data_IF_874052048305
#
_entry.id   IF_874052048305
#
_cell.length_a   1.000
_cell.length_b   1.000
_cell.length_c   1.000
_cell.angle_alpha   90.00
_cell.angle_beta   90.00
_cell.angle_gamma   90.00
#
_symmetry.space_group_name_H-M   'P 1'
#
loop_
_entity.id
_entity.type
_entity.pdbx_description
1 polymer ?
#
# COMPACT_ATOMS: atom_id res chain seq x y z
N UNK A 1 -11.54 -9.95 -13.06
CA UNK A 1 -11.33 -9.27 -12.03
C UNK A 1 -11.53 -9.88 -10.61
N UNK A 2 -11.87 -11.55 -10.45
CA UNK A 2 -11.90 -11.76 -9.28
C UNK A 2 -10.28 -12.80 -8.81
N UNK A 3 -9.80 -13.09 -10.14
CA UNK A 3 -8.36 -13.58 -10.03
C UNK A 3 -7.69 -12.55 -9.14
N UNK A 4 -7.64 -11.09 -10.02
CA UNK A 4 -6.55 -10.15 -9.76
C UNK A 4 -7.14 -9.18 -8.18
N UNK A 5 -8.50 -9.38 -7.57
CA UNK A 5 -9.10 -9.02 -6.61
C UNK A 5 -8.06 -10.01 -5.23
N UNK A 6 -8.44 -11.22 -5.96
CA UNK A 6 -7.84 -12.43 -4.94
C UNK A 6 -6.39 -12.40 -4.47
N UNK A 7 -5.50 -12.03 -5.28
CA UNK A 7 -3.80 -11.86 -5.56
C UNK A 7 -3.61 -10.05 -4.69
N UNK A 8 -4.43 -9.71 -5.12
CA UNK A 8 -3.59 -8.30 -4.49
C UNK A 8 -4.43 -8.15 -2.93
N UNK A 9 -5.48 -9.13 -2.53
CA UNK A 9 -5.89 -9.23 -0.98
C UNK A 9 -5.12 -9.88 -0.47
N UNK A 10 -4.02 -11.19 -1.39
CA UNK A 10 -3.30 -12.06 -0.38
C UNK A 10 -1.86 -10.75 -0.29
N UNK A 11 -1.52 -9.43 -0.45
CA UNK A 11 -0.46 -8.74 -0.67
C UNK A 11 -0.95 -7.36 0.80
N UNK A 12 -2.28 -7.36 0.93
CA UNK A 12 -2.52 -6.18 1.84
C UNK A 12 -2.29 -6.42 3.50
N UNK A 13 -1.23 -6.20 3.91
CA UNK A 13 -1.31 -5.75 5.90
C UNK A 13 -1.86 -4.59 6.02
N UNK A 14 -2.50 -5.22 7.34
CA UNK A 14 -3.21 -4.25 8.11
C UNK A 14 -1.90 -4.07 9.32
N UNK A 15 -2.04 -2.89 9.25
CA UNK A 15 -0.71 -1.59 10.14
C UNK A 15 -1.92 -1.05 11.36
N UNK A 16 -1.39 -1.80 12.30
CA UNK A 16 -1.83 -0.87 13.16
C UNK A 16 -0.59 0.21 14.06
N UNK A 17 -1.37 1.15 14.44
CA UNK A 17 -0.04 2.10 15.32
C UNK A 17 -0.88 2.91 16.58
N UNK A 18 -0.15 2.63 17.58
CA UNK A 18 -1.29 3.16 18.70
C UNK A 18 -2.88 2.69 18.41
N UNK A 19 -3.88 3.75 18.46
CA UNK A 19 -5.31 3.67 18.12
C UNK A 19 -5.52 3.05 16.52
N UNK A 20 -5.09 3.32 15.79
CA UNK A 20 -5.33 4.16 14.30
C UNK A 20 -4.87 2.93 13.37
N UNK A 21 -5.52 2.13 12.27
CA UNK A 21 -4.79 1.67 11.66
C UNK A 21 -4.94 1.72 10.23
N UNK A 22 -4.06 1.15 9.59
CA UNK A 22 -3.77 1.72 7.87
C UNK A 22 -3.54 0.41 7.40
N UNK A 23 -3.23 0.19 6.06
CA UNK A 23 -3.11 -0.36 4.75
C UNK A 23 -1.31 -0.23 4.39
N UNK A 24 -1.18 -1.28 4.33
CA UNK A 24 0.06 -1.27 3.48
C UNK A 24 0.03 -2.59 2.61
N UNK A 25 1.18 -2.98 1.68
CA UNK A 25 1.51 -4.26 0.84
C UNK A 25 2.89 -4.79 0.98
N UNK A 26 2.40 -5.96 0.61
CA UNK A 26 3.71 -7.01 0.65
C UNK A 26 4.59 -6.38 -0.71
N UNK A 27 5.56 -5.61 -0.67
CA UNK A 27 6.34 -5.67 -1.78
C UNK A 27 7.82 -6.66 -2.02
N UNK A 28 8.01 -7.01 -1.11
CA UNK A 28 8.96 -8.28 -1.41
C UNK A 28 9.00 -9.66 0.31
N UNK A 29 9.21 -10.50 -0.09
CA UNK A 29 9.51 -11.91 0.74
C UNK A 29 10.24 -12.38 0.58
N UNK A 30 11.42 -11.87 -0.37
CA UNK A 30 12.65 -12.76 -0.19
C UNK A 30 13.87 -11.56 -0.62
N UNK A 31 14.90 -11.29 0.02
CA UNK A 31 15.52 -12.30 0.76
C UNK A 31 15.06 -11.41 2.69
N UNK A 32 14.04 -10.25 2.71
CA UNK A 32 13.19 -10.20 3.56
C UNK A 32 11.75 -9.48 3.17
N UNK A 33 11.13 -9.72 4.19
CA UNK A 33 9.88 -9.64 4.20
C UNK A 33 9.77 -8.27 4.44
N UNK A 34 9.00 -7.32 3.20
CA UNK A 34 9.10 -6.03 2.70
C UNK A 34 7.53 -5.57 3.34
N UNK A 35 7.27 -5.06 3.83
CA UNK A 35 6.15 -4.12 3.48
C UNK A 35 6.11 -2.30 3.31
N UNK A 36 5.66 -1.89 2.27
CA UNK A 36 5.11 -0.57 2.29
C UNK A 36 4.19 -0.20 2.35
N UNK A 37 3.87 1.33 2.45
CA UNK A 37 2.48 2.01 3.13
C UNK A 37 2.80 3.62 2.73
N UNK A 38 1.61 4.49 3.02
CA UNK A 38 1.60 5.33 2.76
C UNK A 38 2.13 6.38 3.92
N UNK A 39 3.07 7.26 3.67
CA UNK A 39 3.41 7.61 5.07
C UNK A 39 2.61 8.63 5.46
N UNK A 40 2.28 9.60 4.75
CA UNK A 40 1.16 10.59 4.85
C UNK A 40 -0.05 9.99 6.12
N UNK A 41 -0.09 8.58 6.01
CA UNK A 41 -1.00 8.05 7.24
C UNK A 41 -0.53 8.27 8.42
N UNK A 42 0.61 7.80 8.68
CA UNK A 42 1.53 7.30 9.88
C UNK A 42 1.40 8.99 10.73
N UNK A 43 1.50 8.79 12.45
CA UNK A 43 1.54 10.05 13.39
C UNK A 43 2.83 9.74 13.61
N UNK A 44 2.63 11.31 13.50
CA UNK A 44 4.21 11.77 13.85
C UNK A 44 4.49 12.49 15.46
N UNK A 45 5.35 12.27 15.97
CA UNK A 45 6.10 11.37 15.83
C UNK A 45 5.91 9.86 15.94
N UNK A 46 6.39 9.05 15.28
CA UNK A 46 6.48 7.07 15.02
C UNK A 46 7.27 6.64 16.55
N UNK A 47 8.21 7.12 16.88
CA UNK A 47 8.52 6.39 18.24
C UNK A 47 7.68 6.26 19.47
N UNK A 48 6.24 7.04 19.49
CA UNK A 48 5.79 7.08 20.21
C UNK A 48 4.74 6.02 20.90
N UNK A 49 4.24 5.12 19.44
CA UNK A 49 3.55 4.40 19.17
C UNK A 49 4.37 2.49 18.77
N UNK A 50 3.72 1.96 19.81
CA UNK A 50 3.94 0.40 18.77
C UNK A 50 3.20 -0.09 17.51
N UNK A 51 3.82 -0.72 16.91
CA UNK A 51 3.25 -1.07 15.58
C UNK A 51 2.91 -2.76 15.69
N UNK A 52 1.71 -3.05 14.82
CA UNK A 52 1.05 -4.73 14.92
C UNK A 52 0.94 -4.50 13.51
N UNK A 53 1.52 -5.72 12.94
CA UNK A 53 1.35 -5.98 11.08
C UNK A 53 0.70 -7.38 11.22
N UNK A 54 -0.66 -7.21 10.58
CA UNK A 54 -1.44 -8.56 10.38
C UNK A 54 -1.45 -8.33 9.02
N UNK A 55 -0.53 -9.61 8.53
CA UNK A 55 -0.71 -10.59 7.32
C UNK A 55 -2.13 -11.22 7.01
N UNK A 56 -2.06 -11.56 5.77
CA UNK A 56 -3.05 -12.36 4.96
C UNK A 56 -3.13 -13.80 5.41
N UNK A 57 -2.29 -14.03 5.69
CA UNK A 57 -1.41 -15.87 6.33
C UNK A 57 -2.89 -15.66 8.07
N UNK A 58 -2.72 -14.94 8.57
CA UNK A 58 -3.43 -14.44 9.84
C UNK A 58 -2.02 -14.24 10.99
N UNK A 59 -1.09 -14.45 10.26
CA UNK A 59 -0.14 -13.93 11.49
C UNK A 59 0.16 -12.29 11.75
N UNK A 60 0.61 -11.92 13.06
CA UNK A 60 0.64 -10.90 14.01
C UNK A 60 1.91 -10.74 14.01
N UNK A 61 2.92 -9.37 13.73
CA UNK A 61 4.14 -9.21 14.04
C UNK A 61 4.20 -8.34 14.94
N UNK A 62 4.30 -7.85 16.07
CA UNK A 62 4.49 -6.56 17.16
C UNK A 62 6.05 -6.03 17.26
N UNK A 63 5.50 -5.15 16.80
CA UNK A 63 6.96 -4.04 17.46
C UNK A 63 6.50 -2.63 18.38
N UNK A 64 6.99 -2.88 19.44
CA UNK A 64 7.42 -2.03 20.52
C UNK A 64 7.74 -0.77 19.59
N UNK A 65 7.37 0.32 20.78
CA UNK A 65 7.55 1.53 19.53
C UNK A 65 9.17 2.07 19.45
N UNK A 66 9.93 1.45 20.49
CA UNK A 66 11.57 1.61 20.61
C UNK A 66 12.17 0.87 19.08
N UNK A 67 11.63 -0.20 18.82
CA UNK A 67 12.25 -1.19 17.94
C UNK A 67 11.05 -0.60 16.64
N UNK A 68 10.49 -0.31 16.29
CA UNK A 68 9.34 0.41 15.35
C UNK A 68 10.02 1.65 14.38
N UNK A 69 11.12 2.34 15.25
CA UNK A 69 11.62 3.59 14.55
C UNK A 69 12.99 2.64 13.93
N UNK A 70 13.18 1.42 14.19
CA UNK A 70 14.21 0.48 13.57
C UNK A 70 13.87 0.32 12.12
N UNK A 71 12.87 -0.69 11.96
CA UNK A 71 12.33 -1.13 11.00
C UNK A 71 11.51 -0.56 9.98
N UNK A 72 10.99 0.97 10.18
CA UNK A 72 10.57 1.61 9.60
C UNK A 72 11.09 2.74 9.22
N UNK A 73 11.50 3.09 7.95
CA UNK A 73 12.29 4.28 6.88
C UNK A 73 10.88 4.70 5.97
N UNK A 74 11.15 6.16 6.17
CA UNK A 74 10.10 6.69 5.72
C UNK A 74 11.69 7.86 4.85
N UNK A 75 10.38 7.58 3.12
CA UNK A 75 11.77 8.26 1.86
C UNK A 75 10.40 8.34 0.88
N UNK A 76 10.07 10.10 0.57
CA UNK A 76 9.57 10.42 -0.44
C UNK A 76 7.82 9.95 -0.18
N UNK A 77 7.29 9.81 1.10
CA UNK A 77 5.60 10.17 1.53
C UNK A 77 5.56 8.40 1.39
N UNK A 78 6.28 7.65 1.80
CA UNK A 78 6.21 6.17 1.11
C UNK A 78 7.05 5.51 2.59
N UNK A 79 6.11 5.02 3.73
CA UNK A 79 7.24 4.44 4.68
C UNK A 79 7.03 2.66 3.98
N UNK A 80 8.78 2.43 4.07
CA UNK A 80 9.15 1.03 4.20
C UNK A 80 9.14 0.18 5.75
N UNK A 81 8.34 -0.95 5.66
CA UNK A 81 9.34 -1.39 6.68
C UNK A 81 9.50 -3.23 6.84
N UNK A 82 10.98 -2.87 7.30
CA UNK A 82 11.89 -4.34 7.24
C UNK A 82 11.41 -5.30 8.44
N UNK A 83 10.82 -6.23 8.35
CA UNK A 83 10.29 -7.44 8.72
C UNK A 83 11.69 -8.61 9.10
N UNK A 84 11.87 -8.20 10.24
CA UNK A 84 13.60 -9.30 10.73
C UNK A 84 13.03 -10.68 11.50
N UNK A 85 13.67 -11.64 10.58
CA UNK A 85 13.56 -13.18 11.00
C UNK A 85 11.46 -14.06 11.28
N UNK A 86 10.67 -13.17 10.31
CA UNK A 86 9.68 -13.01 10.40
C UNK A 86 8.98 -14.40 9.34
N UNK A 87 8.57 -15.17 9.46
CA UNK A 87 8.13 -15.91 8.57
C UNK A 87 6.83 -16.26 8.69
N UNK A 88 6.40 -16.10 6.48
CA UNK A 88 4.55 -16.08 6.64
C UNK A 88 4.78 -17.05 5.64
N UNK A 89 2.88 -17.60 5.84
CA UNK A 89 2.66 -18.60 4.34
C UNK A 89 2.84 -17.98 2.91
N UNK A 90 4.15 -18.54 2.26
CA UNK A 90 3.56 -18.01 0.57
C UNK A 90 2.42 -18.74 0.05
N UNK A 91 1.85 -19.44 0.54
CA UNK A 91 1.20 -19.40 -0.19
C UNK A 91 -0.47 -19.22 0.12
N UNK A 92 -0.29 -18.52 0.98
CA UNK A 92 -1.23 -17.62 1.12
C UNK A 92 -1.34 -16.12 1.16
N UNK A 93 0.37 -15.43 1.16
CA UNK A 93 0.72 -14.18 0.84
C UNK A 93 1.48 -13.75 -0.34
N UNK A 94 1.57 -12.52 -0.38
CA UNK A 94 1.53 -12.55 -2.45
C UNK A 94 2.47 -11.33 -2.35
N UNK A 95 3.78 -11.00 -2.86
CA UNK A 95 4.67 -9.73 -3.15
C UNK A 95 3.69 -9.23 -4.46
N UNK A 96 3.22 -7.97 -4.19
CA UNK A 96 2.78 -7.38 -5.54
C UNK A 96 3.79 -6.83 -6.00
N UNK A 97 4.06 -7.27 -6.95
CA UNK A 97 4.67 -6.57 -8.32
C UNK A 97 5.17 -5.30 -8.46
N UNK A 98 5.68 -4.59 -8.74
CA UNK A 98 6.02 -3.09 -8.66
C UNK A 98 6.61 -2.52 -10.28
N UNK A 99 5.70 -1.91 -10.86
CA UNK A 99 5.46 -1.14 -12.45
C UNK A 99 6.82 -0.38 -12.64
N UNK A 100 8.10 -0.86 -13.49
CA UNK A 100 9.24 -0.16 -13.71
C UNK A 100 8.77 0.14 -14.91
N UNK A 101 7.70 0.60 -15.47
CA UNK A 101 7.55 1.29 -16.54
C UNK A 101 6.46 2.66 -16.20
N UNK A 102 7.13 3.80 -16.36
CA UNK A 102 5.97 4.89 -15.96
C UNK A 102 4.67 4.96 -16.83
N UNK A 103 4.13 5.36 -15.79
CA UNK A 103 2.67 5.53 -16.10
C UNK A 103 1.91 6.78 -17.90
N UNK A 104 1.59 6.19 -18.36
CA UNK A 104 0.85 7.41 -19.16
C UNK A 104 -0.53 8.28 -19.42
N UNK A 105 -0.56 9.17 -19.60
CA UNK A 105 -2.33 9.71 -19.63
C UNK A 105 -2.67 8.76 -20.48
N UNK A 106 -3.92 8.83 -19.65
CA UNK A 106 -5.68 8.07 -20.20
C UNK A 106 -5.28 6.45 -20.17
N UNK A 107 -4.15 5.66 -19.65
CA UNK A 107 -3.59 4.36 -19.14
C UNK A 107 -4.85 4.36 -18.21
N UNK A 108 -5.43 2.81 -18.23
CA UNK A 108 -6.19 2.59 -17.65
C UNK A 108 -5.82 2.01 -16.66
N UNK A 109 -6.15 2.41 -15.56
CA UNK A 109 -5.56 1.66 -13.95
C UNK A 109 -7.24 1.37 -12.85
N UNK A 110 -6.58 0.71 -11.99
CA UNK A 110 -7.62 0.36 -11.10
C UNK A 110 -6.52 0.50 -9.79
N UNK A 111 -7.73 0.79 -8.66
CA UNK A 111 -7.74 1.37 -7.69
C UNK A 111 -8.06 0.16 -6.72
N UNK A 112 -7.51 -0.10 -5.47
CA UNK A 112 -8.04 -1.36 -4.41
C UNK A 112 -7.66 -0.43 -3.44
N UNK A 113 -9.57 -0.05 -2.64
CA UNK A 113 -9.59 -0.22 -1.55
C UNK A 113 -10.00 -0.84 -0.51
N UNK A 114 -9.11 -1.07 0.28
CA UNK A 114 -9.31 -1.58 2.00
C UNK A 114 -10.50 -1.12 2.66
N UNK A 115 -11.79 -1.49 2.88
CA UNK A 115 -12.13 -0.84 3.97
C UNK A 115 -11.99 -1.56 5.34
N UNK A 116 -12.42 -0.46 5.85
CA UNK A 116 -12.69 -1.14 7.04
C UNK A 116 -13.65 -2.41 7.77
N UNK A 117 -13.31 -3.23 8.77
CA UNK A 117 -14.02 -4.14 9.51
C UNK A 117 -15.86 -4.03 8.91
N UNK A 118 -16.29 -4.85 8.32
CA UNK A 118 -17.55 -4.98 8.02
C UNK A 118 -18.01 -4.44 6.26
N UNK A 119 -16.61 -3.56 5.56
CA UNK A 119 -17.30 -3.27 4.49
C UNK A 119 -16.45 -4.19 3.46
N UNK A 120 -17.18 -4.45 2.51
CA UNK A 120 -16.69 -5.18 1.18
C UNK A 120 -15.29 -4.35 0.64
N UNK A 121 -14.20 -4.60 0.65
CA UNK A 121 -12.91 -4.41 -0.28
C UNK A 121 -13.47 -4.35 -1.80
N UNK A 122 -13.19 -3.13 -2.35
CA UNK A 122 -13.98 -2.91 -3.77
C UNK A 122 -12.20 -2.32 -4.33
N UNK A 123 -12.18 -3.21 -6.00
CA UNK A 123 -11.69 -2.25 -7.01
C UNK A 123 -12.34 -1.53 -8.03
N UNK A 124 -12.08 -0.31 -8.24
CA UNK A 124 -12.68 0.94 -9.35
C UNK A 124 -11.55 0.47 -9.96
N UNK A 125 -12.30 0.95 -11.36
CA UNK A 125 -11.45 1.14 -12.87
C UNK A 125 -11.30 2.59 -12.72
N UNK A 126 -10.48 3.60 -13.20
CA UNK A 126 -10.50 4.81 -13.74
C UNK A 126 -9.02 4.43 -14.74
N UNK A 127 -8.34 5.86 -15.13
CA UNK A 127 -7.50 6.69 -15.72
C UNK A 127 -7.03 7.53 -15.28
N UNK A 128 -5.72 6.92 -15.59
CA UNK A 128 -4.71 8.26 -15.53
C UNK A 128 -4.67 9.83 -16.21
N UNK A 129 -4.94 10.90 -15.05
CA UNK A 129 -5.65 11.97 -16.36
C UNK A 129 -4.64 13.40 -16.13
N UNK A 130 -3.95 13.13 -15.48
CA UNK A 130 -2.45 13.93 -15.71
C UNK A 130 -1.38 13.19 -14.87
N UNK A 131 0.27 13.58 -15.31
CA UNK A 131 0.98 12.88 -14.73
C UNK A 131 1.81 14.54 -14.19
N UNK A 132 2.54 14.67 -12.68
CA UNK A 132 3.49 15.76 -12.62
C UNK A 132 4.30 14.87 -12.18
N UNK A 133 5.66 15.15 -12.06
CA UNK A 133 7.38 14.90 -11.71
C UNK A 133 7.48 13.80 -11.10
N UNK A 134 6.35 13.37 -9.96
CA UNK A 134 6.33 12.19 -9.24
C UNK A 134 5.65 11.34 -8.97
N UNK A 135 4.16 12.29 -9.21
CA UNK A 135 2.81 11.60 -9.05
C UNK A 135 1.89 11.75 -10.09
N UNK A 136 0.74 10.95 -10.33
CA UNK A 136 -0.33 11.44 -11.14
C UNK A 136 -1.58 11.46 -10.53
N UNK A 137 -2.82 11.95 -11.47
CA UNK A 137 -3.80 12.15 -10.78
C UNK A 137 -4.66 10.96 -11.60
N UNK A 138 -5.76 10.64 -11.33
CA UNK A 138 -6.37 9.00 -11.54
C UNK A 138 -7.91 9.15 -11.01
N UNK A 139 -9.09 9.06 -12.02
CA UNK A 139 -10.38 9.04 -12.35
C UNK A 139 -11.01 7.97 -11.23
N UNK A 140 -9.83 7.06 -10.85
CA UNK A 140 -10.73 5.81 -10.07
C UNK A 140 -11.56 6.88 -8.79
N UNK A 141 -11.91 5.68 -7.92
CA UNK A 141 -13.39 6.16 -7.15
C UNK A 141 -12.86 5.44 -5.92
N UNK A 142 -12.54 6.41 -4.49
CA UNK A 142 -12.47 6.24 -3.49
C UNK A 142 -13.46 6.25 -2.56
N UNK A 143 -13.45 5.08 -1.31
CA UNK A 143 -14.40 5.40 -0.90
C UNK A 143 -13.71 6.79 0.69
N UNK A 144 -14.05 7.64 0.72
CA UNK A 144 -14.89 8.63 1.62
C UNK A 144 -13.35 8.84 2.76
N UNK A 145 -12.78 7.77 3.21
CA UNK A 145 -11.96 7.53 4.54
C UNK A 145 -10.82 6.79 4.04
N UNK A 146 -10.61 6.66 2.94
CA UNK A 146 -9.82 5.73 2.58
C UNK A 146 -8.19 5.71 1.23
N UNK A 147 -8.58 6.70 0.67
CA UNK A 147 -7.49 7.36 -0.24
C UNK A 147 -5.97 7.58 -0.06
N UNK A 148 -6.12 7.44 1.45
CA UNK A 148 -4.31 7.36 1.68
C UNK A 148 -4.28 5.72 1.56
N UNK A 149 -2.89 5.82 0.98
CA UNK A 149 -2.16 4.23 0.98
C UNK A 149 -3.22 3.21 -0.09
N UNK A 150 -4.08 3.71 -0.49
CA UNK A 150 -4.62 2.78 -1.80
C UNK A 150 -3.61 2.58 -2.48
N UNK A 151 -3.82 1.59 -3.15
CA UNK A 151 -3.07 1.10 -4.09
C UNK A 151 -4.05 1.34 -5.59
N UNK A 152 -2.74 1.60 -6.58
CA UNK A 152 -2.96 2.00 -7.84
C UNK A 152 -2.11 0.85 -8.65
N UNK A 153 -2.95 0.19 -9.86
CA UNK A 153 -2.75 -0.94 -10.45
C UNK A 153 -2.90 -0.96 -11.68
N UNK A 154 -1.80 -1.13 -12.95
CA UNK A 154 -2.25 -1.73 -14.17
C UNK A 154 -3.43 -2.72 -14.36
N UNK A 155 -3.25 -3.01 -15.96
CA UNK A 155 -3.90 -3.97 -16.16
C UNK A 155 -3.62 -5.08 -16.10
N UNK A 156 -2.23 -5.28 -15.87
CA UNK A 156 -0.82 -6.28 -15.91
C UNK A 156 -1.54 -7.12 -14.17
N UNK A 157 -1.93 -5.85 -13.16
CA UNK A 157 -2.07 -6.00 -11.89
C UNK A 157 -0.54 -5.68 -11.24
N UNK A 158 0.24 -4.61 -11.94
CA UNK A 158 1.33 -4.40 -11.42
C UNK A 158 1.11 -3.27 -10.48
N UNK A 159 1.97 -2.62 -9.57
CA UNK A 159 1.84 -1.56 -8.94
C UNK A 159 2.23 -0.61 -9.61
N UNK A 160 1.65 0.78 -9.94
CA UNK A 160 2.04 1.75 -10.58
C UNK A 160 1.86 3.03 -9.46
N UNK A 161 1.27 2.62 -8.59
CA UNK A 161 0.69 4.28 -7.50
C UNK A 161 0.60 3.63 -6.80
N UNK A 162 0.59 4.53 -5.34
CA UNK A 162 0.16 4.35 -4.03
C UNK A 162 -0.53 5.65 -3.35
N UNK A 163 -1.51 5.95 -3.60
CA UNK A 163 -2.92 6.85 -3.22
C UNK A 163 -2.09 7.70 -1.75
N UNK A 164 -1.99 9.07 -2.57
CA UNK A 164 -1.21 10.21 -0.99
C UNK A 164 -2.11 11.14 -0.76
N UNK A 165 -3.15 11.62 -1.32
CA UNK A 165 -3.81 13.00 -1.16
C UNK A 165 -5.07 13.08 -2.44
N UNK A 166 -5.47 13.33 -1.86
CA UNK A 166 -7.13 14.54 -2.81
C UNK A 166 -6.93 15.75 -3.38
N UNK A 167 -7.44 15.99 -4.50
CA UNK A 167 -7.48 17.61 -4.95
C UNK A 167 -8.39 17.20 -6.78
N UNK A 168 -9.89 17.16 -6.26
CA UNK A 168 -10.99 17.11 -7.04
C UNK A 168 -10.65 15.93 -7.79
N UNK A 169 -9.56 14.93 -8.10
CA UNK A 169 -9.18 13.45 -8.30
C UNK A 169 -8.56 13.23 -7.32
N UNK A 170 -8.15 11.59 -7.94
CA UNK A 170 -6.77 11.49 -6.54
C UNK A 170 -5.53 10.96 -6.98
N UNK A 171 -4.36 11.21 -6.30
CA UNK A 171 -3.68 11.90 -6.62
C UNK A 171 -2.92 10.65 -5.95
N UNK A 172 -2.20 9.87 -6.72
CA UNK A 172 -1.32 8.71 -6.57
C UNK A 172 0.40 9.24 -6.68
N UNK A 173 1.22 8.94 -5.62
CA UNK A 173 2.79 8.64 -6.09
C UNK A 173 3.39 7.81 -6.65
N UNK A 174 4.01 8.30 -7.78
CA UNK A 174 4.56 7.09 -9.07
C UNK A 174 5.11 6.37 -8.27
N UNK A 175 5.34 4.73 -8.69
CA UNK A 175 6.21 3.73 -8.00
C UNK A 175 7.30 3.18 -8.89
N UNK A 176 7.15 3.83 -10.01
CA UNK A 176 8.68 3.47 -11.26
C UNK A 176 9.96 3.82 -10.84
N UNK A 177 9.70 4.91 -9.95
CA UNK A 177 10.78 5.93 -9.02
C UNK A 177 11.62 5.04 -8.29
N UNK A 178 10.81 4.13 -7.53
CA UNK A 178 11.06 2.64 -6.73
C UNK A 178 11.93 1.69 -7.32
N UNK A 179 11.90 1.19 -8.03
CA UNK A 179 11.66 0.03 -9.27
C UNK A 179 12.99 -0.13 -9.40
#
# INVERSE_FOLDING_TARGET
MDQLYRRISRSIVKIAIGHSFYHGFVSDIMPRLTVMASAASFPTPLKNYDVLLSFPDGKEFFYPAESAIQIIQITDGIAVIECHGEEIDTDLVEALQVCGEQVSISEEVYTYNAYAEGIESAITKGYVMSIQESSFFHSCSAGLTLHLGALVINKGGQLVGLCTGFDRHLIAREMSALA
#
